data_IF_948447923986
#
_entry.id   IF_948447923986
#
_cell.length_a   1.000
_cell.length_b   1.000
_cell.length_c   1.000
_cell.angle_alpha   90.00
_cell.angle_beta   90.00
_cell.angle_gamma   90.00
#
_symmetry.space_group_name_H-M   'P 1'
#
loop_
_entity.id
_entity.type
_entity.pdbx_description
1 polymer ?
#
# COMPACT_ATOMS: atom_id res chain seq x y z
N UNK A 1 33.99 22.15 49.31
CA UNK A 1 33.78 22.49 48.21
C UNK A 1 33.62 21.02 46.82
N UNK A 2 32.60 20.56 46.85
CA UNK A 2 31.98 19.59 45.90
C UNK A 2 32.08 20.12 44.51
N UNK A 3 33.31 19.67 43.50
CA UNK A 3 32.88 19.92 42.13
C UNK A 3 32.07 18.17 41.36
N UNK A 4 31.10 18.68 40.72
CA UNK A 4 30.14 17.85 40.17
C UNK A 4 30.59 17.41 38.51
N UNK A 5 31.11 16.10 38.90
CA UNK A 5 31.39 15.45 37.00
C UNK A 5 30.33 15.49 36.14
N UNK A 6 29.99 16.46 35.52
CA UNK A 6 28.55 16.19 34.61
C UNK A 6 29.46 15.67 33.23
N UNK A 7 28.82 14.31 33.25
CA UNK A 7 29.25 13.02 32.43
C UNK A 7 28.12 12.71 31.53
N UNK A 8 27.78 13.08 30.54
CA UNK A 8 27.31 13.42 28.71
C UNK A 8 26.06 11.63 29.24
N UNK A 9 25.31 12.25 28.62
CA UNK A 9 24.13 11.36 28.38
C UNK A 9 23.79 11.40 26.99
N UNK A 10 24.38 10.22 26.40
CA UNK A 10 24.04 10.63 25.10
C UNK A 10 22.49 10.31 24.55
N UNK A 11 22.43 11.92 23.95
CA UNK A 11 20.27 11.95 23.49
C UNK A 11 20.41 10.95 22.43
N UNK A 12 20.04 9.45 22.27
CA UNK A 12 19.62 8.82 21.28
C UNK A 12 17.96 9.06 21.58
N UNK A 13 17.51 9.67 20.91
CA UNK A 13 15.87 9.75 20.73
C UNK A 13 15.41 10.96 19.68
N UNK A 14 16.05 10.89 18.36
CA UNK A 14 15.39 11.69 17.36
C UNK A 14 14.75 10.68 16.55
N UNK A 15 13.50 10.34 17.14
CA UNK A 15 12.43 9.98 16.79
C UNK A 15 11.23 9.21 17.63
N UNK A 16 9.95 9.36 17.37
CA UNK A 16 8.94 9.23 18.50
C UNK A 16 8.38 10.33 19.40
N UNK A 17 8.53 11.40 18.48
CA UNK A 17 7.43 12.17 19.70
C UNK A 17 6.28 12.79 18.38
N UNK A 18 5.30 12.17 17.52
CA UNK A 18 4.39 12.32 17.32
C UNK A 18 3.59 11.53 16.70
N UNK A 19 3.62 10.30 17.78
CA UNK A 19 1.80 9.08 17.34
C UNK A 19 1.05 9.02 17.72
N UNK A 20 0.48 10.36 18.22
CA UNK A 20 -1.06 10.05 18.90
C UNK A 20 -1.54 11.70 17.97
N UNK A 21 -1.03 12.28 18.00
CA UNK A 21 -1.44 13.55 17.32
C UNK A 21 -1.72 13.33 15.50
N UNK A 22 -0.65 12.73 14.96
CA UNK A 22 -0.91 13.08 13.58
C UNK A 22 -1.30 12.19 12.99
N UNK A 23 -1.65 10.69 13.65
CA UNK A 23 -2.14 9.65 12.63
C UNK A 23 -3.93 9.68 12.74
N UNK A 24 -4.85 10.99 13.32
CA UNK A 24 -5.95 11.26 13.15
C UNK A 24 -6.24 12.64 12.03
N UNK A 25 -5.49 12.88 11.15
CA UNK A 25 -5.06 14.30 10.80
C UNK A 25 -5.02 13.74 9.18
N UNK A 26 -6.37 14.34 8.92
CA UNK A 26 -6.83 14.32 7.24
C UNK A 26 -5.61 14.82 6.11
N UNK A 27 -4.90 13.77 5.49
CA UNK A 27 -4.33 14.75 4.40
C UNK A 27 -4.74 14.17 3.06
N UNK A 28 -5.05 14.98 2.43
CA UNK A 28 -5.02 14.64 0.95
C UNK A 28 -3.62 14.04 0.26
N UNK A 29 -3.52 13.31 0.22
CA UNK A 29 -2.55 12.28 -0.74
C UNK A 29 -2.54 12.73 -1.78
N UNK A 30 -1.81 13.62 -2.66
CA UNK A 30 -1.34 14.19 -3.98
C UNK A 30 -0.29 13.25 -4.23
N UNK A 31 0.15 12.50 -3.88
CA UNK A 31 1.43 11.36 -3.83
C UNK A 31 1.20 10.53 -2.67
N UNK A 32 1.02 9.43 -3.52
CA UNK A 32 1.12 7.95 -2.22
C UNK A 32 1.93 7.71 -1.79
N UNK A 33 3.46 7.61 -2.79
CA UNK A 33 4.69 6.97 -2.70
C UNK A 33 5.21 7.05 -1.18
N UNK A 34 4.79 8.02 -0.66
CA UNK A 34 5.37 8.87 0.54
C UNK A 34 4.61 8.56 1.77
N UNK A 35 3.62 7.61 1.38
CA UNK A 35 2.39 7.51 2.71
C UNK A 35 3.29 6.29 3.55
N UNK A 36 2.93 6.14 4.76
CA UNK A 36 3.13 5.12 5.25
C UNK A 36 1.90 4.60 6.02
N UNK A 37 1.70 3.73 5.54
CA UNK A 37 0.67 2.90 6.08
C UNK A 37 0.64 1.86 7.52
N UNK A 38 -0.34 2.21 8.30
CA UNK A 38 -0.64 1.58 9.69
C UNK A 38 -0.94 0.30 9.82
N UNK A 39 -1.51 -0.13 8.43
CA UNK A 39 -1.42 -2.00 8.12
C UNK A 39 -0.61 -1.59 6.83
N UNK A 40 0.53 -2.42 7.13
CA UNK A 40 1.36 -3.09 5.68
C UNK A 40 0.57 -3.80 5.37
N UNK A 41 1.19 -4.00 3.84
CA UNK A 41 0.68 -5.25 2.98
C UNK A 41 0.87 -6.24 3.08
N UNK A 42 1.82 -6.25 4.30
CA UNK A 42 1.90 -7.94 4.99
C UNK A 42 1.12 -8.26 5.77
N UNK A 43 0.55 -7.45 6.44
CA UNK A 43 -0.03 -7.45 7.58
C UNK A 43 -1.89 -7.46 6.98
N UNK A 44 -2.04 -6.60 6.07
CA UNK A 44 -3.01 -6.62 5.38
C UNK A 44 -3.37 -7.76 4.76
N UNK A 45 -2.37 -8.79 4.17
CA UNK A 45 -2.51 -10.42 3.78
C UNK A 45 -2.58 -11.29 4.84
N UNK A 46 -2.29 -11.12 6.00
CA UNK A 46 -2.77 -11.60 7.33
C UNK A 46 -3.97 -11.69 7.75
N UNK A 47 -4.39 -10.28 7.77
CA UNK A 47 -6.27 -10.31 8.01
C UNK A 47 -7.27 -10.46 6.40
N UNK A 48 -6.35 -11.05 5.28
CA UNK A 48 -7.33 -11.34 4.04
C UNK A 48 -7.33 -12.88 4.83
N UNK A 49 -6.27 -13.71 5.30
CA UNK A 49 -6.64 -14.94 5.33
C UNK A 49 -7.51 -15.65 6.44
N UNK A 50 -7.32 -14.57 7.41
CA UNK A 50 -7.96 -14.98 8.60
C UNK A 50 -9.66 -14.74 8.27
N UNK A 51 -9.83 -13.26 7.49
CA UNK A 51 -10.99 -13.17 7.17
C UNK A 51 -12.13 -14.17 6.56
N UNK A 52 -10.94 -15.09 5.41
CA UNK A 52 -11.34 -15.64 4.26
C UNK A 52 -10.83 -17.21 4.29
N UNK A 53 -10.00 -17.55 4.89
CA UNK A 53 -9.56 -18.61 5.04
C UNK A 53 -9.02 -19.07 3.47
N UNK A 54 -8.89 -17.99 2.59
CA UNK A 54 -8.57 -18.21 1.34
C UNK A 54 -6.91 -17.76 1.07
N UNK A 55 -5.87 -18.31 -0.06
CA UNK A 55 -4.67 -17.95 0.20
C UNK A 55 -4.18 -17.44 -1.35
N UNK A 56 -5.11 -17.31 -2.15
CA UNK A 56 -4.80 -17.11 -3.70
C UNK A 56 -5.68 -15.75 -3.87
N UNK A 57 -5.30 -15.14 -4.49
CA UNK A 57 -5.59 -13.59 -4.69
C UNK A 57 -5.63 -13.64 -6.47
N UNK A 58 -6.09 -12.72 -7.68
CA UNK A 58 -5.38 -12.91 -8.72
C UNK A 58 -4.68 -10.62 -8.63
N UNK A 59 -5.23 -10.33 -7.63
CA UNK A 59 -4.63 -8.94 -7.90
C UNK A 59 -5.01 -8.56 -6.48
N UNK A 60 -3.62 -8.04 -5.88
CA UNK A 60 -3.80 -6.99 -5.16
C UNK A 60 -4.27 -5.81 -5.43
N UNK A 61 -5.20 -4.27 -4.95
CA UNK A 61 -4.84 -3.03 -5.64
C UNK A 61 -5.12 -2.10 -4.39
N UNK A 62 -4.41 -1.29 -4.17
CA UNK A 62 -4.18 0.00 -3.59
C UNK A 62 -5.13 0.99 -3.98
N UNK A 63 -6.07 1.72 -3.87
CA UNK A 63 -7.17 2.75 -4.57
C UNK A 63 -7.88 3.40 -3.27
N UNK A 64 -8.30 4.71 -3.81
CA UNK A 64 -9.12 5.44 -3.03
C UNK A 64 -10.28 4.88 -3.07
N UNK A 65 -11.70 4.55 -2.04
CA UNK A 65 -12.96 3.90 -2.23
C UNK A 65 -13.36 4.47 -3.37
N UNK A 66 -14.65 3.76 -4.30
CA UNK A 66 -15.22 3.98 -4.72
C UNK A 66 -16.11 5.66 -4.94
N UNK A 67 -16.09 6.40 -5.73
CA UNK A 67 -17.23 7.59 -5.52
C UNK A 67 -16.88 8.81 -4.21
N UNK A 68 -15.73 8.39 -4.04
CA UNK A 68 -14.72 9.51 -3.11
C UNK A 68 -14.18 11.26 -3.97
N UNK A 69 -14.70 12.15 -4.35
CA UNK A 69 -14.11 12.87 -4.82
C UNK A 69 -12.83 13.59 -4.11
N UNK A 70 -12.82 13.49 -3.11
CA UNK A 70 -11.18 13.93 -2.31
C UNK A 70 -10.77 13.04 -1.73
N UNK A 71 -10.07 11.92 -2.11
CA UNK A 71 -9.40 11.16 -0.89
C UNK A 71 -8.26 11.68 -0.30
N UNK A 72 -8.57 11.12 1.07
CA UNK A 72 -7.90 11.13 2.18
C UNK A 72 -7.28 10.14 2.69
N UNK A 73 -5.78 9.79 3.70
CA UNK A 73 -5.40 8.68 3.98
C UNK A 73 -6.98 7.21 4.70
N UNK A 74 -7.54 7.55 5.34
CA UNK A 74 -8.93 7.14 5.48
C UNK A 74 -9.67 6.19 4.37
N UNK A 75 -9.73 6.97 3.16
CA UNK A 75 -10.81 6.60 2.03
C UNK A 75 -10.06 5.88 1.00
N UNK A 76 -8.32 5.45 1.33
CA UNK A 76 -7.79 3.97 0.99
C UNK A 76 -8.05 3.14 1.31
N UNK A 77 -7.95 2.12 0.06
CA UNK A 77 -8.07 0.75 0.53
C UNK A 77 -7.39 -0.60 0.04
N UNK A 78 -6.80 -1.41 0.77
CA UNK A 78 -5.89 -2.51 0.12
C UNK A 78 -7.46 -3.60 -0.57
N UNK A 79 -7.85 -3.74 -1.81
CA UNK A 79 -8.61 -4.77 -2.47
C UNK A 79 -7.55 -5.60 -2.78
N UNK A 80 -8.05 -6.97 -2.31
CA UNK A 80 -7.62 -8.43 -2.29
C UNK A 80 -9.03 -9.09 -3.42
N UNK A 81 -8.75 -9.53 -4.66
CA UNK A 81 -9.47 -9.41 -5.54
C UNK A 81 -9.17 -10.50 -5.72
N UNK A 82 -9.88 -11.84 -5.57
CA UNK A 82 -9.96 -13.65 -5.86
C UNK A 82 -11.05 -13.49 -7.01
N UNK A 83 -11.29 -14.81 -7.53
CA UNK A 83 -12.06 -15.50 -8.28
C UNK A 83 -13.30 -15.48 -8.23
N UNK A 84 -13.84 -15.28 -6.63
CA UNK A 84 -15.45 -15.38 -6.39
C UNK A 84 -15.65 -14.10 -5.06
N UNK A 85 -14.47 -13.65 -4.75
CA UNK A 85 -14.91 -12.52 -3.92
C UNK A 85 -13.63 -11.21 -4.04
N UNK A 86 -13.73 -10.26 -3.31
CA UNK A 86 -13.26 -8.94 -3.26
C UNK A 86 -13.30 -8.87 -1.79
N UNK A 87 -12.29 -8.31 -1.28
CA UNK A 87 -12.00 -7.99 0.59
C UNK A 87 -10.96 -6.67 0.37
N UNK A 88 -11.90 -5.97 0.77
CA UNK A 88 -11.54 -4.29 1.39
C UNK A 88 -10.94 -4.43 2.41
N UNK A 89 -9.88 -4.19 2.95
CA UNK A 89 -8.90 -4.03 4.11
C UNK A 89 -8.59 -2.58 3.98
N UNK A 90 -8.82 -1.64 5.22
CA UNK A 90 -8.35 -0.26 5.12
C UNK A 90 -7.32 -0.44 6.34
N UNK A 91 -6.59 0.90 5.53
CA UNK A 91 -4.95 0.29 5.83
C UNK A 91 -4.62 1.46 7.24
N UNK A 92 -5.34 2.00 7.57
CA UNK A 92 -5.59 2.53 8.79
C UNK A 92 -5.94 1.51 10.31
N UNK A 93 -6.87 1.54 9.91
CA UNK A 93 -8.02 0.36 11.22
C UNK A 93 -8.03 -0.86 11.12
N UNK A 94 -7.46 -1.86 9.76
CA UNK A 94 -7.52 -3.01 9.33
C UNK A 94 -9.26 -3.53 9.44
N UNK A 95 -10.09 -2.58 9.52
CA UNK A 95 -11.26 -2.96 9.46
C UNK A 95 -11.30 -3.45 7.85
N UNK A 96 -12.20 -4.90 7.98
CA UNK A 96 -12.58 -5.56 7.11
C UNK A 96 -14.06 -5.55 6.30
N UNK A 97 -13.82 -5.89 4.84
CA UNK A 97 -15.67 -5.49 4.38
C UNK A 97 -15.37 -6.69 3.17
N UNK A 98 -16.47 -7.48 3.20
CA UNK A 98 -16.44 -8.99 1.79
C UNK A 98 -17.29 -8.84 1.01
N UNK A 99 -16.93 -8.28 -0.28
CA UNK A 99 -18.14 -8.29 -1.33
C UNK A 99 -18.13 -9.96 -2.30
N UNK A 100 -19.05 -10.60 -2.59
CA UNK A 100 -19.00 -11.67 -3.84
C UNK A 100 -19.24 -11.30 -5.09
N UNK A 101 -18.40 -11.81 -5.57
CA UNK A 101 -18.33 -11.13 -7.10
C UNK A 101 -19.19 -12.21 -7.98
N UNK A 102 -19.46 -11.39 -9.03
CA UNK A 102 -20.40 -12.43 -9.99
C UNK A 102 -19.07 -13.25 -10.84
N UNK A 103 -18.63 -14.34 -10.70
CA UNK A 103 -17.77 -15.26 -11.27
C UNK A 103 -17.47 -14.39 -12.96
N UNK A 104 -18.06 -13.59 -13.67
CA UNK A 104 -18.05 -13.33 -15.12
C UNK A 104 -16.88 -12.73 -14.88
N UNK A 105 -16.28 -11.64 -14.29
CA UNK A 105 -15.50 -10.95 -14.25
C UNK A 105 -14.02 -10.92 -14.37
N UNK A 106 -13.35 -12.04 -13.49
CA UNK A 106 -12.58 -12.64 -13.14
C UNK A 106 -12.21 -14.19 -13.63
N UNK A 107 -12.73 -14.39 -14.56
CA UNK A 107 -12.20 -15.72 -14.85
C UNK A 107 -11.27 -16.22 -15.40
N UNK A 108 -9.92 -17.13 -14.92
CA UNK A 108 -8.85 -17.08 -15.78
C UNK A 108 -7.98 -16.04 -15.76
N UNK A 109 -7.99 -15.37 -14.75
CA UNK A 109 -6.54 -14.21 -14.42
C UNK A 109 -5.68 -15.55 -13.47
N UNK A 110 -4.51 -15.25 -13.94
CA UNK A 110 -3.75 -15.70 -13.25
C UNK A 110 -3.77 -15.41 -11.73
N UNK A 111 -3.60 -16.46 -10.52
CA UNK A 111 -3.30 -16.16 -9.00
C UNK A 111 -2.56 -16.27 -8.81
N UNK A 112 -1.71 -15.67 -7.32
CA UNK A 112 -0.67 -16.07 -6.72
C UNK A 112 -0.71 -15.94 -5.23
N UNK A 113 -0.07 -16.67 -4.80
CA UNK A 113 -0.36 -16.87 -2.68
C UNK A 113 -0.22 -15.72 -2.59
N UNK A 114 -0.89 -15.27 -1.39
CA UNK A 114 -0.74 -14.09 -0.50
C UNK A 114 0.43 -14.45 0.03
N UNK A 115 0.81 -15.26 0.91
CA UNK A 115 2.29 -15.66 1.31
C UNK A 115 3.41 -14.91 1.08
N UNK A 116 3.26 -14.73 -0.46
CA UNK A 116 4.27 -14.45 -1.33
C UNK A 116 4.99 -12.80 -0.91
N UNK A 117 3.53 -11.98 -0.49
CA UNK A 117 4.14 -10.92 0.15
C UNK A 117 5.15 -10.35 0.72
N UNK A 118 5.02 -11.18 1.60
CA UNK A 118 6.48 -11.70 2.71
C UNK A 118 7.95 -11.49 2.25
N UNK A 119 7.87 -11.84 0.78
CA UNK A 119 9.13 -12.16 0.31
C UNK A 119 9.57 -11.13 -0.63
N UNK A 120 8.81 -10.35 -1.24
CA UNK A 120 8.79 -9.07 -2.23
C UNK A 120 9.44 -7.89 -1.30
N UNK A 121 9.95 -6.31 -2.34
CA UNK A 121 9.70 -5.50 -1.85
C UNK A 121 8.67 -4.65 -1.33
N UNK A 122 8.40 -3.98 -0.99
CA UNK A 122 7.84 -3.13 -0.32
C UNK A 122 7.06 -1.82 -1.23
N UNK A 123 5.33 -1.85 -1.11
CA UNK A 123 4.87 -0.77 -2.59
C UNK A 123 5.42 0.46 -2.91
N UNK A 124 5.92 1.19 -1.09
CA UNK A 124 6.71 2.21 -1.83
C UNK A 124 8.55 2.10 -2.04
N UNK A 125 8.69 1.29 -1.71
CA UNK A 125 10.26 1.25 -2.38
C UNK A 125 9.69 0.85 -4.25
N UNK A 126 8.80 0.27 -4.26
CA UNK A 126 8.25 0.03 -5.93
C UNK A 126 7.98 1.63 -6.51
N UNK A 127 7.28 2.37 -5.80
CA UNK A 127 6.08 3.66 -6.60
C UNK A 127 7.60 4.09 -6.54
N UNK A 128 8.67 4.51 -5.78
CA UNK A 128 9.86 5.59 -5.72
C UNK A 128 10.84 5.22 -6.95
N UNK A 129 10.81 3.70 -7.19
CA UNK A 129 11.68 3.01 -8.43
C UNK A 129 10.60 3.25 -9.41
N UNK A 130 9.20 3.25 -10.31
CA UNK A 130 8.41 4.10 -11.14
C UNK A 130 8.95 5.39 -10.90
N UNK A 131 8.72 6.51 -10.24
CA UNK A 131 8.78 7.76 -10.31
C UNK A 131 10.44 8.12 -10.66
N UNK A 132 10.86 7.35 -10.58
CA UNK A 132 12.57 7.35 -10.60
C UNK A 132 12.85 6.97 -12.13
N UNK A 133 12.27 5.95 -12.95
CA UNK A 133 12.60 5.31 -14.17
C UNK A 133 11.71 6.31 -14.99
N UNK A 134 10.44 7.17 -14.67
CA UNK A 134 9.96 7.86 -15.60
C UNK A 134 10.84 9.45 -15.89
N UNK A 135 11.66 9.60 -15.39
CA UNK A 135 12.35 10.63 -15.39
C UNK A 135 11.75 12.15 -15.24
N UNK A 136 10.72 12.34 -14.72
CA UNK A 136 9.97 13.49 -15.24
C UNK A 136 9.34 14.46 -13.82
N UNK A 137 10.25 15.39 -14.04
CA UNK A 137 9.53 16.17 -12.93
C UNK A 137 8.50 16.51 -12.50
N UNK A 138 8.39 16.20 -11.24
CA UNK A 138 6.94 16.56 -9.92
C UNK A 138 5.72 15.21 -10.43
N UNK A 139 6.03 14.27 -10.82
CA UNK A 139 5.28 12.68 -11.27
C UNK A 139 5.50 12.04 -10.29
N UNK A 140 3.92 12.11 -9.37
CA UNK A 140 3.68 11.58 -8.58
C UNK A 140 2.93 9.85 -8.54
N UNK A 141 2.82 9.32 -7.99
CA UNK A 141 2.06 7.66 -7.81
C UNK A 141 0.81 8.23 -7.42
N UNK A 142 -0.12 7.86 -7.92
CA UNK A 142 -1.41 7.71 -7.59
C UNK A 142 -2.00 6.47 -7.46
N UNK A 143 -1.84 5.57 -7.67
CA UNK A 143 -2.30 3.69 -7.47
C UNK A 143 -1.28 3.09 -8.07
N UNK A 144 -1.15 1.93 -7.05
CA UNK A 144 -0.57 0.62 -7.31
C UNK A 144 -1.38 -0.46 -7.59
N UNK A 145 -1.09 -2.07 -8.09
CA UNK A 145 -1.50 -2.96 -8.27
C UNK A 145 -0.70 -3.93 -8.05
N UNK A 146 -0.38 -4.84 -7.21
CA UNK A 146 -0.21 -6.31 -7.52
C UNK A 146 -0.51 -7.46 -7.95
N UNK A 147 0.14 -8.10 -9.36
CA UNK A 147 -0.06 -9.09 -9.81
C UNK A 147 0.77 -10.16 -10.59
N UNK A 148 0.34 -10.82 -10.95
CA UNK A 148 1.36 -12.00 -11.52
C UNK A 148 1.42 -12.15 -13.25
N UNK A 149 2.26 -11.99 -13.60
CA UNK A 149 2.37 -11.73 -15.28
C UNK A 149 3.86 -12.90 -15.34
N UNK A 150 3.45 -14.24 -15.85
CA UNK A 150 4.24 -15.04 -16.32
C UNK A 150 5.19 -15.38 -15.42
N UNK A 151 4.48 -16.08 -14.72
CA UNK A 151 4.66 -16.58 -13.14
C UNK A 151 5.68 -15.88 -12.02
N UNK A 152 5.45 -14.06 -12.83
CA UNK A 152 6.72 -13.43 -11.22
C UNK A 152 5.50 -12.20 -11.04
N UNK A 153 6.00 -11.76 -9.59
CA UNK A 153 4.99 -10.59 -9.56
C UNK A 153 5.55 -9.16 -9.71
N UNK A 154 4.75 -8.69 -10.26
CA UNK A 154 4.84 -7.27 -10.55
C UNK A 154 4.27 -6.09 -9.88
N UNK A 155 4.90 -5.03 -9.33
CA UNK A 155 3.59 -3.96 -9.15
C UNK A 155 3.50 -2.64 -10.61
N UNK A 156 1.98 -3.04 -11.05
CA UNK A 156 1.65 -2.19 -11.96
C UNK A 156 1.21 -0.43 -11.30
N UNK A 157 2.33 0.61 -11.17
CA UNK A 157 2.58 1.56 -10.51
C UNK A 157 1.93 2.97 -11.77
N UNK A 158 0.47 3.06 -11.15
CA UNK A 158 0.16 4.58 -11.99
C UNK A 158 0.64 5.79 -11.82
N UNK A 159 1.46 6.60 -12.63
CA UNK A 159 1.79 7.84 -12.18
C UNK A 159 1.25 8.61 -12.77
N UNK A 160 1.01 10.12 -12.64
CA UNK A 160 0.87 11.06 -13.04
C UNK A 160 1.40 12.35 -12.87
N UNK A 161 1.36 13.23 -13.99
CA UNK A 161 2.03 14.31 -13.93
C UNK A 161 1.29 15.60 -15.26
N UNK A 162 0.71 16.73 -14.18
CA UNK A 162 -0.17 17.42 -14.91
C UNK A 162 -1.62 16.59 -15.10
N UNK A 163 -1.75 16.05 -16.76
CA UNK A 163 -3.02 15.94 -17.44
C UNK A 163 -2.65 14.05 -17.93
N UNK A 164 -1.43 14.13 -17.95
CA UNK A 164 -0.55 12.67 -18.37
C UNK A 164 -0.79 11.60 -17.21
N UNK A 165 -0.54 10.06 -17.85
CA UNK A 165 -0.80 9.36 -16.72
C UNK A 165 0.22 8.10 -17.63
N UNK A 166 0.85 7.65 -17.03
CA UNK A 166 1.86 6.79 -17.17
C UNK A 166 1.64 5.58 -16.36
N UNK A 167 2.22 4.52 -17.06
CA UNK A 167 1.83 2.90 -16.25
C UNK A 167 3.24 2.50 -16.28
N UNK A 168 3.89 1.98 -15.15
CA UNK A 168 5.21 1.22 -15.08
C UNK A 168 4.96 -0.13 -14.64
N UNK A 169 5.94 -0.88 -14.63
CA UNK A 169 5.95 -2.49 -14.45
C UNK A 169 7.54 -2.12 -13.91
N UNK A 170 7.05 -2.80 -12.12
CA UNK A 170 8.10 -3.00 -11.20
C UNK A 170 8.14 -4.44 -10.93
N UNK A 171 9.21 -5.29 -11.13
CA UNK A 171 9.22 -6.32 -10.58
C UNK A 171 9.29 -6.40 -9.00
N UNK A 172 8.79 -7.11 -8.39
CA UNK A 172 7.94 -7.11 -6.77
C UNK A 172 9.08 -7.33 -5.99
#
# INVERSE_FOLDING_TARGET
>A
MKKIFLGIAILVLLGLTAILGLLDATFCYDDISEQEYQISLKKAGTIFKDATNQTEVQTIQFSPQEHIESPTNNTFEYLFIGADKEVAINPTTGKTTIHSLKQREYKNKPTFNVGQISLIKLPQIAMKEAIKQCGQKNVKAKSWSLLTKKGKLYYEIKLSEDKETHTLLIDA
#
